data_IF_983924641667
#
_entry.id   IF_983924641667
#
_cell.length_a   1.000
_cell.length_b   1.000
_cell.length_c   1.000
_cell.angle_alpha   90.00
_cell.angle_beta   90.00
_cell.angle_gamma   90.00
#
_symmetry.space_group_name_H-M   'P 1'
#
loop_
_entity.id
_entity.type
_entity.pdbx_description
1 polymer ?
#
# COMPACT_ATOMS: atom_id res chain seq x y z
N UNK A 1 -6.99 26.70 1.65
CA UNK A 1 -5.95 26.78 0.08
C UNK A 1 -6.80 25.91 -0.82
N UNK A 2 -6.94 26.33 -2.09
CA UNK A 2 -7.72 25.92 -3.22
C UNK A 2 -6.72 25.22 -3.71
N UNK A 3 -6.55 24.17 -3.62
CA UNK A 3 -5.53 23.18 -4.60
C UNK A 3 -6.10 23.81 -6.50
N UNK A 4 -5.03 24.83 -7.03
CA UNK A 4 -5.32 24.47 -8.13
C UNK A 4 -4.98 23.62 -8.53
N UNK A 5 -6.43 22.81 -9.19
CA UNK A 5 -5.84 21.97 -10.32
C UNK A 5 -4.93 22.05 -11.60
N UNK A 6 -3.87 21.25 -11.28
CA UNK A 6 -3.01 21.30 -12.79
C UNK A 6 -4.20 20.46 -13.89
N UNK A 7 -4.79 20.98 -14.63
CA UNK A 7 -6.11 20.61 -15.48
C UNK A 7 -5.05 19.58 -16.83
N UNK A 8 -3.52 19.62 -16.69
CA UNK A 8 -2.92 19.07 -17.88
C UNK A 8 -2.08 17.79 -16.71
N UNK A 9 -2.06 17.77 -15.48
CA UNK A 9 -1.76 16.38 -15.08
C UNK A 9 -2.71 15.18 -15.72
N UNK A 10 -1.46 14.44 -16.39
CA UNK A 10 -2.32 13.00 -17.14
C UNK A 10 -1.50 11.74 -16.22
N UNK A 11 -2.38 11.57 -15.03
CA UNK A 11 -2.28 10.19 -13.94
C UNK A 11 -2.88 9.05 -14.34
N UNK A 12 -1.98 7.90 -14.00
CA UNK A 12 -2.47 6.38 -13.98
C UNK A 12 -2.31 5.87 -12.96
N UNK A 13 -3.50 5.56 -12.04
CA UNK A 13 -3.11 4.37 -10.85
C UNK A 13 -3.43 2.89 -10.98
N UNK A 14 -2.05 2.41 -10.69
CA UNK A 14 -2.37 0.87 -10.95
C UNK A 14 -2.50 0.07 -9.80
N UNK A 15 -3.34 -0.82 -9.66
CA UNK A 15 -3.42 -1.27 -8.33
C UNK A 15 -3.70 -3.44 -9.01
N UNK A 16 -3.28 -4.10 -8.11
CA UNK A 16 -2.98 -5.40 -8.14
C UNK A 16 -4.08 -6.29 -7.72
N UNK A 17 -4.70 -5.51 -7.15
CA UNK A 17 -6.22 -5.53 -6.34
C UNK A 17 -7.45 -5.56 -6.86
N UNK A 18 -8.64 -6.31 -7.01
CA UNK A 18 -9.67 -6.02 -7.42
C UNK A 18 -10.12 -4.43 -7.17
N UNK A 19 -10.00 -3.95 -6.10
CA UNK A 19 -10.67 -2.46 -5.33
C UNK A 19 -9.78 -1.89 -4.99
N UNK A 20 -9.44 -0.51 -5.83
CA UNK A 20 -8.63 0.49 -5.06
C UNK A 20 -9.04 0.65 -3.77
N UNK A 21 -8.00 0.86 -2.94
CA UNK A 21 -8.35 1.69 -1.62
C UNK A 21 -9.14 1.06 -0.67
N UNK A 22 -9.22 -0.54 -0.50
CA UNK A 22 -9.79 -1.69 0.00
C UNK A 22 -10.20 -1.10 1.11
N UNK A 23 -8.50 -0.43 1.67
CA UNK A 23 -8.52 -0.63 3.48
C UNK A 23 -9.55 0.42 3.88
N UNK A 24 -9.88 1.75 2.97
CA UNK A 24 -11.07 2.86 3.00
C UNK A 24 -12.33 2.57 3.92
N UNK A 25 -12.35 3.15 4.54
CA UNK A 25 -14.14 3.15 4.70
C UNK A 25 -15.10 3.32 3.53
N UNK A 26 -16.13 2.99 3.21
CA UNK A 26 -17.04 3.01 2.10
C UNK A 26 -17.49 4.66 1.84
N UNK A 27 -18.28 5.01 3.24
CA UNK A 27 -17.68 6.45 3.04
C UNK A 27 -16.86 7.00 2.74
N UNK A 28 -15.34 7.33 2.48
CA UNK A 28 -14.13 8.14 2.50
C UNK A 28 -13.99 7.60 1.15
N UNK A 29 -13.61 6.35 0.62
CA UNK A 29 -13.52 5.26 -0.52
C UNK A 29 -13.99 5.89 -2.03
N UNK A 30 -15.89 6.11 -1.30
CA UNK A 30 -16.58 6.28 -2.72
C UNK A 30 -16.43 7.59 -2.97
N UNK A 31 -16.63 8.70 -2.51
CA UNK A 31 -16.58 10.55 -2.98
C UNK A 31 -15.01 10.17 -3.54
N UNK A 32 -14.29 9.66 -2.88
CA UNK A 32 -12.57 9.96 -3.49
C UNK A 32 -12.49 9.47 -4.86
N UNK A 33 -13.32 7.72 -4.99
CA UNK A 33 -13.32 7.21 -6.04
C UNK A 33 -14.32 7.78 -7.52
N UNK A 34 -15.06 8.82 -7.07
CA UNK A 34 -15.50 9.46 -8.30
C UNK A 34 -15.16 10.71 -8.19
N UNK A 35 -14.10 11.30 -7.22
CA UNK A 35 -13.42 12.40 -7.63
C UNK A 35 -12.01 12.31 -8.38
N UNK A 36 -11.65 11.14 -8.13
CA UNK A 36 -10.47 10.75 -9.33
C UNK A 36 -11.27 10.28 -10.72
N UNK A 37 -11.81 10.28 -11.37
CA UNK A 37 -12.49 9.53 -12.22
C UNK A 37 -12.85 10.73 -12.31
N UNK A 38 -13.61 12.20 -12.09
CA UNK A 38 -14.07 13.16 -12.42
C UNK A 38 -12.57 14.29 -13.35
N UNK A 39 -11.53 13.66 -12.73
CA UNK A 39 -10.68 14.30 -13.13
C UNK A 39 -9.77 13.50 -14.12
N UNK A 40 -10.30 12.56 -15.14
CA UNK A 40 -9.76 11.62 -15.68
C UNK A 40 -8.80 10.57 -15.44
N UNK A 41 -8.19 10.74 -14.64
CA UNK A 41 -7.46 9.91 -14.09
C UNK A 41 -7.67 7.62 -14.21
N UNK A 42 -6.19 7.93 -15.29
CA UNK A 42 -6.73 6.18 -15.50
C UNK A 42 -6.65 5.44 -14.24
N UNK A 43 -7.26 4.25 -13.95
CA UNK A 43 -7.42 3.17 -12.80
C UNK A 43 -7.67 2.20 -13.79
N UNK A 44 -6.30 1.16 -13.16
CA UNK A 44 -6.42 0.37 -13.38
C UNK A 44 -6.33 -1.01 -12.02
N UNK A 45 -7.11 -1.82 -12.03
CA UNK A 45 -7.08 -2.72 -10.48
C UNK A 45 -7.09 -3.92 -11.46
N UNK A 46 -7.21 -5.38 -11.01
CA UNK A 46 -6.25 -6.45 -11.23
C UNK A 46 -5.48 -6.58 -11.72
N UNK A 47 -4.85 -5.80 -11.52
CA UNK A 47 -3.33 -5.34 -12.78
C UNK A 47 -1.64 -5.11 -11.61
N UNK A 48 -1.29 -6.34 -12.18
CA UNK A 48 0.28 -6.01 -11.11
C UNK A 48 1.44 -5.84 -11.99
N UNK A 49 2.14 -4.83 -11.02
CA UNK A 49 3.22 -4.20 -11.83
C UNK A 49 4.45 -5.53 -11.48
N UNK A 50 4.96 -5.92 -12.47
CA UNK A 50 5.80 -6.58 -12.47
C UNK A 50 7.44 -6.45 -12.56
N UNK A 51 7.66 -5.03 -13.37
CA UNK A 51 9.02 -4.65 -13.52
C UNK A 51 8.61 -3.02 -14.08
N UNK A 52 10.01 -2.40 -12.97
CA UNK A 52 10.33 -1.02 -13.18
C UNK A 52 11.45 -0.82 -14.56
N UNK A 53 10.97 -0.38 -15.66
CA UNK A 53 12.08 0.19 -16.36
C UNK A 53 12.23 1.63 -17.02
N UNK A 54 12.36 2.34 -15.78
CA UNK A 54 12.94 3.62 -15.83
C UNK A 54 11.51 4.76 -15.79
N UNK A 55 11.29 5.37 -17.29
CA UNK A 55 9.86 5.51 -17.76
C UNK A 55 8.94 4.73 -17.81
N UNK A 56 8.99 3.54 -17.73
CA UNK A 56 7.93 2.62 -18.48
C UNK A 56 7.84 1.59 -17.11
N UNK A 57 6.62 0.67 -16.93
CA UNK A 57 6.45 -0.25 -16.38
C UNK A 57 5.87 -1.58 -17.08
N UNK A 58 6.49 -2.45 -16.57
CA UNK A 58 5.73 -3.69 -17.16
C UNK A 58 4.58 -3.97 -16.58
N UNK A 59 3.61 -4.13 -16.61
CA UNK A 59 2.22 -4.94 -15.85
C UNK A 59 1.76 -6.13 -16.53
N UNK A 60 1.01 -6.78 -15.67
CA UNK A 60 0.48 -8.07 -15.91
C UNK A 60 -1.40 -8.22 -15.38
N UNK A 61 -1.93 -8.04 -16.70
CA UNK A 61 -3.50 -8.26 -16.17
C UNK A 61 -3.88 -9.53 -15.19
N UNK A 62 -5.53 -9.63 -15.12
CA UNK A 62 -5.58 -10.98 -14.23
C UNK A 62 -5.73 -11.80 -15.75
N UNK A 63 -5.81 -11.77 -16.82
CA UNK A 63 -6.02 -12.79 -17.43
C UNK A 63 -4.83 -12.79 -18.46
N UNK A 64 -3.45 -13.02 -17.39
CA UNK A 64 -1.96 -13.01 -17.51
C UNK A 64 -1.72 -12.19 -18.96
N UNK A 65 -2.26 -11.12 -19.42
CA UNK A 65 -1.67 -10.48 -20.85
C UNK A 65 -1.20 -9.61 -20.10
N UNK A 66 0.38 -9.18 -20.58
CA UNK A 66 1.62 -8.75 -20.03
C UNK A 66 1.48 -7.33 -21.03
N UNK A 67 1.66 -5.93 -20.71
CA UNK A 67 1.60 -4.85 -21.10
C UNK A 67 2.55 -3.61 -20.72
N UNK A 68 3.29 -2.90 -21.45
CA UNK A 68 3.92 -1.86 -21.33
C UNK A 68 3.11 -0.60 -21.21
N UNK A 69 3.57 0.18 -20.00
CA UNK A 69 2.24 1.56 -19.90
C UNK A 69 3.15 2.75 -19.48
N UNK A 70 3.35 3.32 -19.93
CA UNK A 70 4.36 4.56 -19.84
C UNK A 70 4.62 5.32 -21.33
N UNK A 71 5.56 6.32 -21.31
CA UNK A 71 6.56 6.60 -20.76
C UNK A 71 5.73 7.48 -20.04
N UNK A 72 6.17 7.94 -18.54
CA UNK A 72 5.55 8.51 -17.55
C UNK A 72 7.06 9.34 -16.73
N UNK A 73 6.69 11.06 -16.84
CA UNK A 73 7.81 11.81 -16.14
C UNK A 73 8.18 11.20 -14.86
N UNK A 74 7.24 11.16 -13.63
CA UNK A 74 7.16 10.30 -12.28
C UNK A 74 6.27 9.39 -12.48
N UNK A 75 7.18 8.07 -11.40
CA UNK A 75 6.52 7.00 -11.03
C UNK A 75 6.31 6.60 -9.26
N UNK A 76 5.44 6.40 -8.94
CA UNK A 76 5.27 6.35 -7.44
C UNK A 76 5.43 5.38 -7.05
N UNK A 77 6.35 4.80 -6.28
CA UNK A 77 5.96 3.25 -5.58
C UNK A 77 4.85 3.60 -4.20
N UNK A 78 3.80 2.88 -3.88
CA UNK A 78 2.71 3.01 -2.74
C UNK A 78 2.76 1.19 -2.53
N UNK A 79 3.67 0.01 -2.62
CA UNK A 79 3.45 -1.21 -2.59
C UNK A 79 3.34 -1.97 -1.06
N UNK A 80 2.88 -1.14 -0.15
CA UNK A 80 2.59 -1.58 1.04
C UNK A 80 4.18 -1.98 1.72
N UNK A 81 4.05 -2.24 3.14
CA UNK A 81 4.93 -2.58 4.11
C UNK A 81 4.65 -3.88 4.34
N UNK A 82 5.94 -4.71 5.08
CA UNK A 82 6.49 -5.89 5.42
C UNK A 82 6.71 -6.30 6.93
N UNK A 83 6.06 -6.59 7.23
CA UNK A 83 6.55 -6.92 8.72
C UNK A 83 8.41 -7.04 8.86
N UNK A 84 8.94 -6.33 10.19
CA UNK A 84 10.61 -5.93 10.02
C UNK A 84 11.38 -6.20 11.10
N UNK A 85 11.81 -7.59 11.50
CA UNK A 85 11.82 -8.14 12.80
C UNK A 85 13.22 -8.83 12.98
N UNK A 86 14.63 -7.87 13.84
CA UNK A 86 16.00 -8.95 13.10
C UNK A 86 16.53 -9.19 14.56
N UNK A 87 15.51 -8.50 15.73
CA UNK A 87 15.71 -8.32 17.02
C UNK A 87 15.81 -9.63 18.51
N UNK A 88 14.59 -10.32 17.34
CA UNK A 88 13.80 -11.54 18.32
C UNK A 88 14.60 -12.53 18.58
N UNK A 89 15.32 -13.31 17.39
CA UNK A 89 16.12 -13.92 17.39
C UNK A 89 17.43 -14.38 18.52
N UNK A 90 18.07 -13.09 18.08
CA UNK A 90 18.86 -12.89 19.19
C UNK A 90 18.94 -12.33 21.18
N UNK A 91 17.32 -11.94 21.06
CA UNK A 91 17.10 -11.66 22.25
C UNK A 91 16.36 -12.79 23.11
N UNK A 92 15.95 -13.87 22.24
CA UNK A 92 15.29 -15.42 22.95
C UNK A 92 16.52 -15.39 23.35
N UNK A 93 17.60 -15.76 22.83
CA UNK A 93 18.93 -16.32 23.76
C UNK A 93 19.71 -15.60 25.02
N UNK A 94 19.20 -14.39 24.96
CA UNK A 94 19.37 -13.39 26.52
C UNK A 94 18.51 -13.53 27.51
N UNK A 95 16.60 -13.43 27.16
CA UNK A 95 15.87 -13.50 28.16
C UNK A 95 14.75 -14.52 27.71
N UNK A 96 14.31 -14.94 28.95
CA UNK A 96 13.67 -15.57 29.05
C UNK A 96 12.29 -15.76 28.12
N UNK A 97 11.31 -14.35 27.75
CA UNK A 97 10.24 -14.68 27.06
C UNK A 97 10.54 -13.08 26.04
N UNK A 98 10.42 -13.34 24.96
CA UNK A 98 10.40 -12.51 24.13
C UNK A 98 8.77 -12.10 23.39
N UNK A 99 7.99 -10.92 23.09
CA UNK A 99 7.09 -10.95 22.77
C UNK A 99 7.28 -10.03 21.39
N UNK A 100 7.11 -10.40 20.50
CA UNK A 100 7.11 -9.41 18.67
C UNK A 100 5.80 -8.85 18.89
N UNK A 101 5.50 -7.88 18.86
CA UNK A 101 4.36 -7.04 18.73
C UNK A 101 4.33 -5.66 17.61
N UNK A 102 3.50 -4.73 16.83
CA UNK A 102 2.90 -3.62 16.66
C UNK A 102 3.87 -4.12 14.99
N UNK A 103 4.32 -3.27 14.56
CA UNK A 103 4.69 -3.48 12.82
C UNK A 103 5.76 -4.25 12.97
N UNK A 104 6.69 -5.11 13.78
CA UNK A 104 7.31 -5.85 14.02
C UNK A 104 6.78 -7.29 13.58
N UNK A 105 5.68 -7.38 13.87
CA UNK A 105 4.86 -8.83 14.08
C UNK A 105 3.67 -8.68 12.69
N UNK A 106 3.28 -7.51 12.94
CA UNK A 106 2.19 -7.87 11.79
C UNK A 106 2.15 -5.69 10.93
N UNK A 107 2.61 -5.38 10.00
CA UNK A 107 2.43 -4.18 9.69
C UNK A 107 1.08 -3.92 9.14
N UNK A 108 0.69 -2.42 10.11
CA UNK A 108 -1.00 -2.08 10.27
C UNK A 108 -1.03 -0.73 10.30
N UNK A 109 -2.72 -0.71 11.14
CA UNK A 109 -2.77 0.86 11.83
C UNK A 109 -2.05 0.72 13.07
N UNK A 110 -1.82 2.03 13.65
CA UNK A 110 -1.28 2.28 14.91
C UNK A 110 -1.87 1.69 16.31
N UNK A 111 -3.54 1.90 15.54
CA UNK A 111 -4.00 1.47 16.73
C UNK A 111 -4.26 0.01 17.14
N UNK A 112 -3.69 -0.71 16.16
CA UNK A 112 -3.64 -2.43 16.26
C UNK A 112 -2.06 -2.54 16.92
N UNK A 113 -0.91 -1.53 17.10
CA UNK A 113 0.12 -1.47 17.16
C UNK A 113 0.10 -1.26 18.98
N UNK A 114 -0.68 -0.08 19.34
CA UNK A 114 -0.91 -0.06 20.53
C UNK A 114 -1.71 -0.78 21.21
N UNK A 115 -2.42 -1.48 20.68
CA UNK A 115 -3.58 -2.55 21.11
C UNK A 115 -2.56 -3.82 21.59
N UNK A 116 -1.86 -4.08 20.29
CA UNK A 116 -0.90 -5.34 20.78
C UNK A 116 0.09 -5.16 21.84
N UNK A 117 0.73 -3.93 21.98
CA UNK A 117 1.45 -3.21 23.46
C UNK A 117 0.64 -3.53 24.78
N UNK A 118 -0.57 -3.29 24.74
CA UNK A 118 -1.64 -2.86 26.25
C UNK A 118 -1.84 -4.65 26.24
N UNK A 119 -2.06 -5.41 25.73
CA UNK A 119 -2.65 -6.86 25.76
C UNK A 119 -0.97 -7.86 26.07
N UNK A 120 0.04 -7.56 25.69
CA UNK A 120 1.36 -7.76 26.00
C UNK A 120 1.61 -7.92 27.40
N UNK A 121 1.37 -6.35 27.67
CA UNK A 121 2.07 -5.71 29.02
C UNK A 121 0.51 -6.36 29.99
N UNK A 122 -0.22 -6.74 29.64
CA UNK A 122 -1.44 -7.52 30.83
C UNK A 122 -1.47 -9.08 30.92
N UNK A 123 -0.69 -10.14 29.93
CA UNK A 123 0.26 -11.19 30.13
C UNK A 123 1.10 -11.42 31.13
N UNK A 124 2.07 -10.26 31.56
CA UNK A 124 2.87 -10.13 32.43
C UNK A 124 2.52 -10.32 33.44
#
# INVERSE_FOLDING_TARGET
>A
HRYQGHDDLNMDIVEMLPTMAKDLAANIREPMMRRLKSHGFGMYTNTKVLEYRGNTILVEKADGTQLEMGPYDHILFSMGTKPYNTLSEELEKIVPEVKVIGDAHKASLIVWATRAGFDAAMEL
#
